data_IF_764494480535
#
_entry.id   IF_764494480535
#
_cell.length_a   1.000
_cell.length_b   1.000
_cell.length_c   1.000
_cell.angle_alpha   90.00
_cell.angle_beta   90.00
_cell.angle_gamma   90.00
#
_symmetry.space_group_name_H-M   'P 1'
#
loop_
_entity.id
_entity.type
_entity.pdbx_description
1 polymer ?
#
# COMPACT_ATOMS: atom_id res chain seq x y z
N UNK A 1 2.24 12.22 -1.33
CA UNK A 1 2.86 10.92 -0.98
C UNK A 1 3.31 9.79 -1.24
N UNK A 2 2.68 9.56 -1.93
CA UNK A 2 3.06 8.23 -2.90
C UNK A 2 3.80 8.22 -3.37
N UNK A 3 4.60 9.32 -3.75
CA UNK A 3 5.46 9.55 -4.57
C UNK A 3 6.90 9.51 -4.08
N UNK A 4 7.01 10.13 -2.59
CA UNK A 4 7.62 10.58 -1.44
C UNK A 4 8.37 9.07 -1.12
N UNK A 5 6.84 7.89 -0.68
CA UNK A 5 7.03 6.57 -0.72
C UNK A 5 7.67 5.91 -1.26
N UNK A 6 7.50 6.12 -2.70
CA UNK A 6 7.62 5.02 -3.60
C UNK A 6 9.57 5.76 -3.86
N UNK A 7 10.11 6.89 -3.59
CA UNK A 7 11.16 7.63 -3.63
C UNK A 7 12.00 7.04 -2.65
N UNK A 8 11.67 6.66 -1.18
CA UNK A 8 12.42 6.16 -0.13
C UNK A 8 12.51 4.84 -0.57
N UNK A 9 11.52 3.58 -1.20
CA UNK A 9 11.94 2.43 -1.19
C UNK A 9 12.89 2.08 -2.02
N UNK A 10 12.80 3.03 -3.57
CA UNK A 10 14.08 2.95 -4.05
C UNK A 10 15.34 3.35 -3.79
N UNK A 11 15.38 4.52 -3.21
CA UNK A 11 16.80 5.06 -2.59
C UNK A 11 17.46 3.60 -1.20
N UNK A 12 16.24 3.36 -0.51
CA UNK A 12 16.96 2.43 0.42
C UNK A 12 17.24 1.21 -0.53
N UNK A 13 16.52 0.69 -1.24
CA UNK A 13 16.92 -0.61 -2.39
C UNK A 13 18.46 -0.40 -2.74
N UNK A 14 18.90 0.80 -3.44
CA UNK A 14 20.06 1.10 -4.25
C UNK A 14 21.37 1.26 -3.12
N UNK A 15 21.11 1.75 -1.84
CA UNK A 15 21.97 2.08 -1.05
C UNK A 15 22.19 0.21 -0.08
N UNK A 16 21.50 -0.37 -0.22
CA UNK A 16 22.02 -1.77 0.05
C UNK A 16 22.62 -2.57 -1.15
N UNK A 17 22.31 -2.16 -2.02
CA UNK A 17 23.82 -2.51 -3.43
C UNK A 17 25.07 -2.08 -2.69
N UNK A 18 25.61 -3.21 -2.34
CA UNK A 18 27.08 -2.80 -1.45
C UNK A 18 28.18 -2.34 -2.62
N UNK A 19 27.79 -2.65 -3.78
CA UNK A 19 28.53 -2.31 -4.36
C UNK A 19 28.97 -0.54 -5.10
N UNK A 20 28.15 0.23 -4.44
CA UNK A 20 28.57 1.69 -4.66
C UNK A 20 27.77 2.29 -3.08
N UNK A 21 28.64 3.44 -3.11
CA UNK A 21 28.73 4.41 -1.68
C UNK A 21 27.68 5.28 -2.84
N UNK A 22 26.13 5.04 -2.44
CA UNK A 22 25.31 6.19 -3.11
C UNK A 22 25.35 7.36 -2.63
N UNK A 23 25.34 8.45 -2.28
CA UNK A 23 25.00 9.91 -1.84
C UNK A 23 23.73 10.25 -2.88
N UNK A 24 22.87 10.43 -1.89
CA UNK A 24 21.68 11.67 -2.31
C UNK A 24 21.74 12.44 -1.59
N UNK A 25 21.55 13.75 -3.03
CA UNK A 25 21.65 14.91 -2.46
C UNK A 25 20.77 15.78 -3.55
N UNK A 26 20.02 16.69 -3.01
CA UNK A 26 18.54 17.21 -3.66
C UNK A 26 18.47 18.74 -2.97
N UNK A 27 17.72 19.88 -3.61
CA UNK A 27 17.30 20.41 -2.86
C UNK A 27 15.58 20.89 -2.41
N UNK A 28 15.65 21.62 -1.70
CA UNK A 28 14.05 21.85 -1.21
C UNK A 28 12.86 21.86 -2.52
N UNK A 29 11.85 21.68 -2.58
CA UNK A 29 11.20 21.68 -3.02
C UNK A 29 11.06 23.90 -3.01
N UNK A 30 10.36 24.30 -3.85
CA UNK A 30 10.24 25.72 -3.57
C UNK A 30 9.07 26.33 -3.55
N UNK A 31 8.23 25.50 -3.59
CA UNK A 31 6.57 25.17 -3.42
C UNK A 31 6.42 24.87 -2.06
N UNK A 32 6.00 25.77 -0.76
CA UNK A 32 6.19 25.25 0.41
C UNK A 32 4.69 24.56 0.82
N UNK A 33 3.36 24.28 0.12
CA UNK A 33 2.91 22.87 0.32
C UNK A 33 3.90 21.70 -0.03
N UNK A 34 4.27 21.88 -0.71
CA UNK A 34 5.17 20.16 -1.46
C UNK A 34 6.12 20.25 -0.41
N UNK A 35 6.72 21.06 0.31
CA UNK A 35 7.86 21.29 1.23
C UNK A 35 7.05 20.21 2.33
N UNK A 36 5.97 21.11 3.41
CA UNK A 36 5.06 20.87 4.24
C UNK A 36 4.75 19.15 4.29
N UNK A 37 4.70 18.73 2.92
CA UNK A 37 3.67 17.30 2.53
C UNK A 37 5.46 16.50 2.46
N UNK A 38 6.88 16.81 2.28
CA UNK A 38 7.95 16.12 2.66
C UNK A 38 8.24 15.77 4.16
N UNK A 39 7.80 17.16 4.89
CA UNK A 39 8.35 17.56 6.24
C UNK A 39 7.48 16.37 7.35
N UNK A 40 6.19 16.36 6.64
CA UNK A 40 5.23 15.80 7.60
C UNK A 40 5.29 14.05 7.32
N UNK A 41 5.68 13.89 6.14
CA UNK A 41 5.59 12.34 5.95
C UNK A 41 6.97 11.26 6.45
N UNK A 42 7.78 12.05 6.71
CA UNK A 42 8.24 11.28 7.35
C UNK A 42 10.27 11.61 6.53
N UNK A 43 9.93 11.99 5.59
CA UNK A 43 11.08 11.56 4.29
C UNK A 43 12.13 11.43 5.25
N UNK A 44 12.89 12.82 5.79
CA UNK A 44 14.29 13.11 6.54
C UNK A 44 14.78 12.11 7.25
N UNK A 45 14.04 11.66 8.10
CA UNK A 45 14.41 10.32 8.92
C UNK A 45 15.35 9.45 8.17
N UNK A 46 14.13 8.43 6.33
CA UNK A 46 14.96 7.73 5.99
C UNK A 46 16.26 8.20 5.23
N UNK A 47 16.40 9.65 4.88
CA UNK A 47 17.46 10.01 4.32
C UNK A 47 18.43 10.30 5.46
N UNK A 48 18.49 9.96 6.18
CA UNK A 48 19.65 10.40 8.00
C UNK A 48 20.11 11.51 7.71
N UNK A 49 19.16 12.96 7.29
CA UNK A 49 19.85 14.01 7.26
C UNK A 49 18.53 14.64 8.29
N UNK A 50 19.13 15.30 8.92
CA UNK A 50 18.22 16.53 9.96
C UNK A 50 16.97 17.10 8.73
N UNK A 51 15.79 17.25 9.39
CA UNK A 51 14.34 18.31 8.97
C UNK A 51 15.12 19.52 9.23
N UNK A 52 15.14 19.92 8.39
CA UNK A 52 15.68 21.78 8.69
C UNK A 52 14.38 22.51 9.69
N UNK A 53 13.15 22.06 9.45
CA UNK A 53 12.14 22.61 10.40
C UNK A 53 11.85 21.45 11.59
N UNK A 54 11.62 21.99 12.93
CA UNK A 54 11.09 20.97 13.70
C UNK A 54 9.35 20.83 13.44
N UNK A 55 8.78 20.02 12.72
CA UNK A 55 7.76 19.26 12.60
C UNK A 55 6.88 19.09 14.08
N UNK A 56 6.31 20.21 14.75
CA UNK A 56 5.60 19.99 16.14
C UNK A 56 4.66 19.15 15.46
N UNK A 57 4.38 17.93 16.72
CA UNK A 57 2.90 17.38 16.38
C UNK A 57 1.99 17.27 15.44
N UNK A 58 2.40 17.17 14.23
CA UNK A 58 0.63 16.98 13.59
C UNK A 58 0.46 16.08 13.52
N UNK A 59 -1.17 15.60 14.23
CA UNK A 59 -2.20 15.14 14.33
C UNK A 59 -3.17 14.82 12.72
N UNK A 60 -2.18 15.32 12.22
CA UNK A 60 -3.74 14.92 10.29
C UNK A 60 -2.26 13.86 9.59
N UNK A 61 -1.39 13.60 9.95
CA UNK A 61 -0.43 12.69 9.43
C UNK A 61 0.19 11.61 9.83
N UNK A 62 0.02 10.07 9.43
CA UNK A 62 0.87 9.05 10.00
C UNK A 62 2.23 9.04 9.19
N UNK A 63 3.20 9.08 9.92
CA UNK A 63 4.52 9.37 9.16
C UNK A 63 4.85 7.89 8.29
N UNK A 64 5.46 7.82 7.29
CA UNK A 64 5.98 6.34 6.43
C UNK A 64 6.85 5.66 7.49
N UNK A 65 5.64 4.70 8.07
CA UNK A 65 6.51 3.10 8.75
C UNK A 65 6.78 2.37 7.77
N UNK A 66 7.72 1.36 7.80
CA UNK A 66 8.60 0.43 7.31
C UNK A 66 8.78 -0.70 8.56
N UNK A 67 8.57 -1.90 7.56
CA UNK A 67 9.34 -3.16 8.14
C UNK A 67 9.13 -4.22 7.25
N UNK A 68 9.91 -5.44 8.12
CA UNK A 68 9.39 -6.61 6.92
C UNK A 68 8.42 -8.27 7.56
N UNK A 69 7.76 -7.62 8.89
CA UNK A 69 7.14 -8.76 9.43
C UNK A 69 5.95 -8.27 9.89
N UNK A 70 4.73 -8.46 9.80
CA UNK A 70 3.80 -8.18 10.78
C UNK A 70 3.66 -7.21 11.95
N UNK A 71 3.11 -6.35 11.95
CA UNK A 71 2.75 -5.01 13.09
C UNK A 71 1.99 -4.70 13.44
N UNK A 72 1.37 -5.37 14.70
CA UNK A 72 0.10 -5.38 14.66
C UNK A 72 -0.50 -4.27 15.94
N UNK A 73 0.61 -3.30 16.33
CA UNK A 73 0.76 -2.43 17.08
C UNK A 73 0.49 -0.98 16.22
N UNK A 74 1.33 -1.15 14.98
CA UNK A 74 1.45 -0.62 13.98
C UNK A 74 -0.05 0.01 13.49
N UNK A 75 -0.52 -1.16 13.47
CA UNK A 75 -1.64 -1.87 12.32
C UNK A 75 -3.12 -1.34 13.33
N UNK A 76 -3.01 -1.33 15.01
CA UNK A 76 -3.85 -0.60 15.50
C UNK A 76 -3.38 1.12 15.94
N UNK A 77 -2.48 1.83 15.69
CA UNK A 77 -2.41 3.29 15.63
C UNK A 77 -2.97 3.71 14.81
N UNK A 78 -3.12 2.86 13.52
CA UNK A 78 -4.12 3.07 12.07
C UNK A 78 -5.26 3.51 12.04
N UNK A 79 -5.61 2.23 12.84
CA UNK A 79 -7.14 2.64 13.47
C UNK A 79 -7.75 3.36 13.89
N UNK A 80 -6.80 3.58 15.07
CA UNK A 80 -6.82 4.72 16.32
C UNK A 80 -6.88 6.20 15.74
N UNK A 81 -5.79 6.14 14.84
CA UNK A 81 -5.70 7.58 13.92
C UNK A 81 -7.18 7.83 12.69
N UNK A 82 -7.66 6.96 12.42
CA UNK A 82 -8.66 6.96 11.54
C UNK A 82 -10.10 7.32 12.19
N UNK A 83 -10.24 6.30 13.73
CA UNK A 83 -11.20 6.73 14.66
C UNK A 83 -11.51 8.22 14.59
N UNK A 84 -10.06 8.77 14.91
CA UNK A 84 -10.16 10.25 16.10
C UNK A 84 -10.19 11.05 14.45
N UNK A 85 -9.98 10.89 13.37
CA UNK A 85 -9.96 11.55 12.21
C UNK A 85 -11.43 11.52 11.43
N UNK A 86 -11.65 10.77 11.56
CA UNK A 86 -13.09 10.40 10.89
C UNK A 86 -14.64 10.29 11.82
N UNK A 87 -13.72 10.63 12.91
CA UNK A 87 -15.62 10.47 13.88
C UNK A 87 -15.76 8.65 13.42
N UNK A 88 -14.78 8.15 13.60
CA UNK A 88 -15.38 6.89 13.42
C UNK A 88 -15.45 5.93 14.71
N UNK A 89 -16.31 4.69 15.34
CA UNK A 89 -16.14 3.80 16.20
C UNK A 89 -15.03 2.51 16.13
N UNK A 90 -14.68 2.01 16.74
CA UNK A 90 -13.96 0.79 16.77
C UNK A 90 -14.92 -0.31 15.86
N UNK A 91 -16.33 -0.27 15.65
CA UNK A 91 -16.89 -0.95 14.46
C UNK A 91 -16.86 -0.68 13.16
N UNK A 92 -16.66 0.41 13.19
CA UNK A 92 -16.23 0.91 11.45
C UNK A 92 -14.97 0.64 10.88
N UNK A 93 -14.12 0.68 12.04
CA UNK A 93 -12.60 0.80 11.51
C UNK A 93 -12.60 -0.82 12.04
N UNK A 94 -13.19 -1.84 12.02
CA UNK A 94 -12.99 -3.31 12.13
C UNK A 94 -12.44 -3.73 10.90
N UNK A 95 -12.58 -3.21 9.64
CA UNK A 95 -11.61 -4.13 8.64
C UNK A 95 -10.75 -3.60 8.39
N UNK A 96 -9.97 -2.55 8.84
CA UNK A 96 -8.84 -1.62 8.45
C UNK A 96 -7.88 -2.81 9.01
N UNK A 97 -7.97 -3.00 10.40
CA UNK A 97 -6.60 -3.77 11.31
C UNK A 97 -6.19 -5.00 10.41
N UNK A 98 -7.36 -5.63 10.34
CA UNK A 98 -6.50 -7.35 9.53
C UNK A 98 -6.74 -6.58 8.15
N UNK A 99 -6.88 -6.01 7.11
CA UNK A 99 -6.41 -5.53 5.94
C UNK A 99 -5.16 -4.66 5.90
N UNK A 100 -4.53 -4.09 7.11
CA UNK A 100 -3.05 -4.17 7.16
C UNK A 100 -2.15 -4.99 7.35
N UNK A 101 -2.54 -5.88 8.05
CA UNK A 101 -2.04 -7.41 8.55
C UNK A 101 -1.51 -8.04 7.69
N UNK A 102 -2.82 -8.27 6.45
CA UNK A 102 -2.65 -8.66 5.81
C UNK A 102 -1.69 -8.43 4.50
N UNK A 103 -1.89 -7.53 4.36
CA UNK A 103 -0.74 -6.59 3.23
C UNK A 103 0.46 -6.94 3.97
N UNK A 104 0.83 -6.09 5.25
CA UNK A 104 1.88 -6.64 5.46
C UNK A 104 2.88 -7.90 5.97
N UNK A 105 1.73 -9.39 6.11
CA UNK A 105 2.02 -10.42 5.64
C UNK A 105 1.97 -10.81 4.44
N UNK A 106 1.41 -10.59 3.29
CA UNK A 106 2.14 -10.96 2.11
C UNK A 106 3.13 -10.40 1.30
N UNK A 107 3.71 -9.18 2.02
CA UNK A 107 4.82 -9.06 1.99
C UNK A 107 5.71 -9.86 1.81
N UNK A 108 5.77 -10.31 3.30
CA UNK A 108 6.42 -11.75 3.65
C UNK A 108 6.46 -12.68 3.24
N UNK A 109 5.26 -13.49 2.38
CA UNK A 109 5.14 -14.71 2.31
C UNK A 109 5.38 -14.58 0.89
N UNK A 110 4.99 -13.70 -0.01
CA UNK A 110 5.11 -13.94 -1.83
C UNK A 110 6.57 -13.20 -2.06
N UNK A 111 7.60 -13.32 -0.99
CA UNK A 111 8.92 -13.24 -1.28
C UNK A 111 9.84 -13.31 -1.94
N UNK A 112 9.98 -14.98 -1.66
CA UNK A 112 10.74 -15.92 -2.02
C UNK A 112 10.67 -15.71 -3.81
N UNK A 113 11.82 -14.99 -3.93
CA UNK A 113 12.59 -15.94 -5.45
C UNK A 113 14.01 -15.91 -4.74
N UNK A 114 14.74 -16.83 -4.72
CA UNK A 114 16.17 -16.98 -4.44
C UNK A 114 16.58 -16.28 -5.73
N UNK A 115 16.94 -15.20 -5.77
CA UNK A 115 18.00 -14.62 -6.86
C UNK A 115 19.20 -15.13 -6.25
N UNK A 116 20.05 -15.60 -7.49
CA UNK A 116 21.50 -15.79 -7.38
C UNK A 116 22.62 -14.43 -7.54
N UNK A 117 22.23 -13.64 -6.76
CA UNK A 117 22.06 -11.93 -6.03
C UNK A 117 22.00 -12.00 -4.70
N UNK A 118 21.49 -12.49 -3.56
CA UNK A 118 21.97 -12.79 -2.50
C UNK A 118 20.30 -12.19 -2.15
N UNK A 119 19.33 -12.57 -1.30
CA UNK A 119 18.49 -12.31 -0.79
C UNK A 119 18.20 -10.98 -0.26
N UNK A 120 17.16 -10.10 -1.38
CA UNK A 120 16.97 -8.48 -0.67
C UNK A 120 15.82 -8.86 -0.07
N UNK A 121 15.88 -8.15 1.10
CA UNK A 121 15.40 -8.06 2.43
C UNK A 121 14.05 -6.97 1.63
N UNK A 122 12.94 -7.44 1.49
CA UNK A 122 11.80 -6.96 1.13
C UNK A 122 10.71 -5.96 2.52
N UNK A 123 10.26 -4.85 2.29
CA UNK A 123 9.80 -4.32 3.23
C UNK A 123 8.36 -3.65 2.13
N UNK A 124 7.78 -3.51 3.50
CA UNK A 124 6.47 -2.51 3.25
C UNK A 124 6.66 -1.68 4.07
N UNK A 125 6.27 -0.55 3.34
CA UNK A 125 6.13 0.81 3.74
C UNK A 125 4.08 1.56 3.61
N UNK A 126 3.92 2.19 4.67
CA UNK A 126 2.53 2.55 5.35
C UNK A 126 2.71 3.71 5.64
N UNK A 127 1.67 4.69 5.59
CA UNK A 127 1.51 5.67 5.54
C UNK A 127 0.02 6.61 5.43
N UNK A 128 -0.37 7.03 5.82
CA UNK A 128 -1.48 7.80 6.01
C UNK A 128 -1.88 9.50 6.67
N UNK A 129 -2.81 10.10 5.88
CA UNK A 129 -3.15 11.47 5.93
C UNK A 129 -4.45 11.92 5.89
N UNK A 130 -4.55 12.83 6.66
CA UNK A 130 -6.08 13.97 6.20
C UNK A 130 -6.34 14.26 4.94
N UNK A 131 -7.14 14.09 4.26
CA UNK A 131 -7.59 15.00 3.11
C UNK A 131 -8.91 15.91 3.60
N UNK A 132 -9.67 16.50 2.65
CA UNK A 132 -10.95 17.13 2.95
C UNK A 132 -11.69 16.05 2.68
N UNK A 133 -12.27 14.64 2.37
CA UNK A 133 -13.03 13.53 2.28
C UNK A 133 -12.81 12.70 3.46
N UNK A 134 -11.56 12.79 4.26
CA UNK A 134 -11.77 11.69 5.11
C UNK A 134 -9.89 11.63 5.44
N UNK A 135 -9.62 9.97 5.50
CA UNK A 135 -8.48 9.51 5.19
C UNK A 135 -7.74 9.06 4.17
N UNK A 136 -6.81 9.30 4.03
CA UNK A 136 -5.54 8.33 2.25
C UNK A 136 -4.91 7.68 3.28
N UNK A 137 -4.53 6.46 2.39
CA UNK A 137 -3.89 5.56 2.82
C UNK A 137 -3.14 4.97 1.76
N UNK A 138 -1.88 4.78 1.72
CA UNK A 138 -0.85 4.28 0.78
C UNK A 138 -0.14 3.16 1.81
N UNK A 139 -0.28 1.93 0.69
CA UNK A 139 0.40 1.14 1.08
C UNK A 139 1.49 0.23 0.25
N UNK A 140 2.82 0.81 0.18
CA UNK A 140 3.82 -0.03 -0.80
C UNK A 140 4.41 -1.02 -0.41
N UNK A 141 4.60 -2.35 -1.18
CA UNK A 141 5.94 -3.32 -1.02
C UNK A 141 6.87 -3.22 -2.09
N UNK A 142 8.22 -3.58 -1.47
CA UNK A 142 9.34 -3.93 -2.42
C UNK A 142 9.30 -5.40 -3.30
N UNK A 143 7.85 -5.95 -3.42
CA UNK A 143 8.44 -7.48 -3.10
C UNK A 143 8.06 -7.24 -5.24
N UNK A 144 8.17 -8.78 -5.45
CA UNK A 144 8.07 -8.98 -7.35
C UNK A 144 6.70 -8.93 -7.79
N UNK A 145 5.69 -7.91 -6.70
CA UNK A 145 4.47 -7.95 -7.30
C UNK A 145 3.26 -8.89 -7.84
N UNK A 146 1.89 -8.84 -7.45
CA UNK A 146 1.06 -9.90 -7.80
C UNK A 146 1.40 -10.62 -9.13
N UNK A 147 1.29 -9.73 -10.43
CA UNK A 147 1.53 -10.62 -11.27
C UNK A 147 2.78 -11.88 -11.39
N UNK A 148 3.96 -11.43 -11.26
CA UNK A 148 4.81 -13.07 -10.62
C UNK A 148 4.88 -13.67 -9.86
N UNK A 149 4.14 -13.24 -8.62
CA UNK A 149 3.70 -14.59 -7.68
C UNK A 149 2.76 -15.23 -8.28
N UNK A 150 1.52 -14.71 -8.86
CA UNK A 150 0.59 -15.51 -9.56
C UNK A 150 0.98 -16.43 -10.59
N UNK A 151 1.76 -15.89 -11.61
CA UNK A 151 1.64 -16.59 -12.80
C UNK A 151 2.67 -18.29 -12.51
N UNK A 152 2.91 -17.98 -11.21
CA UNK A 152 3.58 -19.59 -10.98
C UNK A 152 2.65 -20.64 -10.49
N UNK A 153 1.23 -20.33 -10.21
CA UNK A 153 0.09 -21.45 -9.97
C UNK A 153 -0.66 -21.10 -10.96
N UNK A 154 -0.60 -20.70 -12.17
CA UNK A 154 -1.74 -20.35 -13.38
C UNK A 154 -1.25 -20.79 -14.64
N UNK A 155 0.14 -20.32 -14.78
CA UNK A 155 0.28 -21.24 -15.94
C UNK A 155 -0.35 -22.70 -16.16
N UNK A 156 -0.59 -23.57 -15.33
CA UNK A 156 -1.42 -24.86 -16.10
C UNK A 156 -3.09 -24.61 -15.97
N UNK A 157 -3.45 -23.16 -15.82
CA UNK A 157 -4.83 -23.09 -15.72
C UNK A 157 -5.82 -22.11 -16.22
N UNK A 158 -4.91 -21.36 -17.63
CA UNK A 158 -5.19 -19.91 -17.47
C UNK A 158 -4.62 -20.18 -19.43
N UNK A 159 -5.96 -19.56 -20.02
CA UNK A 159 -6.13 -20.17 -21.34
C UNK A 159 -5.16 -18.96 -21.48
N UNK A 160 -4.62 -18.35 -23.25
CA UNK A 160 -3.74 -17.11 -23.37
C UNK A 160 -3.90 -16.27 -23.48
N UNK A 161 -5.47 -15.54 -23.47
CA UNK A 161 -6.55 -14.20 -23.13
C UNK A 161 -5.55 -13.56 -21.70
N UNK A 162 -4.93 -13.91 -20.85
CA UNK A 162 -4.27 -13.18 -19.53
C UNK A 162 -2.71 -13.32 -20.48
N UNK A 163 -2.04 -13.88 -21.06
CA UNK A 163 -0.62 -13.80 -20.95
C UNK A 163 -0.31 -12.76 -21.52
N UNK A 164 0.55 -11.76 -20.53
CA UNK A 164 1.30 -10.71 -20.44
C UNK A 164 0.17 -9.41 -19.97
N UNK A 165 -0.46 -9.86 -19.50
CA UNK A 165 -1.12 -8.45 -19.25
C UNK A 165 -1.65 -8.31 -17.41
N UNK A 166 -0.08 -7.72 -17.00
CA UNK A 166 -0.12 -7.41 -15.76
C UNK A 166 -1.34 -6.97 -15.15
N UNK A 167 -2.49 -6.44 -15.38
CA UNK A 167 -3.35 -5.61 -14.84
C UNK A 167 -4.41 -7.20 -14.67
N UNK A 168 -4.23 -7.73 -15.67
CA UNK A 168 -5.70 -8.97 -15.93
C UNK A 168 -5.39 -10.02 -14.52
N UNK A 169 -3.76 -10.31 -14.30
CA UNK A 169 -3.82 -10.81 -13.10
C UNK A 169 -4.00 -9.80 -12.03
N UNK A 170 -3.76 -9.15 -11.80
CA UNK A 170 -4.87 -8.17 -10.26
C UNK A 170 -5.65 -8.20 -10.65
N UNK A 171 -6.90 -7.89 -11.51
CA UNK A 171 -7.81 -8.12 -11.59
C UNK A 171 -8.54 -9.55 -11.05
N UNK A 172 -7.93 -10.47 -11.87
CA UNK A 172 -8.24 -11.97 -11.62
C UNK A 172 -7.98 -12.28 -10.11
N UNK A 173 -7.17 -11.66 -9.56
CA UNK A 173 -6.68 -12.03 -8.14
C UNK A 173 -7.90 -11.40 -7.56
N UNK A 174 -8.15 -10.50 -7.88
CA UNK A 174 -8.94 -9.80 -6.58
C UNK A 174 -10.43 -10.35 -7.10
N UNK A 175 -10.72 -10.78 -7.64
CA UNK A 175 -12.18 -11.44 -7.63
C UNK A 175 -11.80 -13.17 -7.67
N UNK A 176 -11.04 -13.37 -6.75
CA UNK A 176 -10.78 -14.55 -5.96
C UNK A 176 -10.46 -15.89 -7.18
N UNK A 177 -9.92 -15.36 -8.18
CA UNK A 177 -9.34 -16.75 -9.54
C UNK A 177 -8.78 -17.20 -8.90
N UNK A 178 -7.46 -17.26 -7.95
CA UNK A 178 -6.35 -18.13 -7.55
C UNK A 178 -6.84 -18.20 -5.82
N UNK A 179 -7.83 -18.30 -5.49
CA UNK A 179 -7.89 -18.95 -4.39
C UNK A 179 -7.57 -20.19 -3.94
N UNK A 180 -6.37 -20.45 -3.35
CA UNK A 180 -5.72 -22.04 -3.09
C UNK A 180 -6.95 -22.67 -2.12
N UNK A 181 -7.46 -23.92 -2.27
CA UNK A 181 -8.38 -24.60 -1.13
C UNK A 181 -7.59 -24.98 -0.15
N UNK A 182 -6.82 -23.77 0.21
CA UNK A 182 -5.93 -24.19 2.19
C UNK A 182 -7.65 -24.00 2.90
N UNK A 183 -8.07 -25.05 3.29
CA UNK A 183 -9.43 -25.16 4.70
C UNK A 183 -8.68 -24.40 5.99
N UNK A 184 -7.61 -23.86 6.21
CA UNK A 184 -7.52 -22.55 7.14
C UNK A 184 -8.88 -21.52 7.45
N UNK A 185 -9.05 -21.59 8.47
CA UNK A 185 -10.80 -20.80 8.48
C UNK A 185 -10.36 -19.29 9.12
N UNK A 186 -8.87 -19.10 9.48
CA UNK A 186 -8.57 -18.33 10.16
C UNK A 186 -7.72 -16.88 9.26
N UNK A 187 -7.55 -17.39 8.02
CA UNK A 187 -6.14 -16.15 7.20
C UNK A 187 -7.40 -15.51 6.38
N UNK A 188 -7.46 -14.03 6.58
CA UNK A 188 -8.32 -13.25 6.40
C UNK A 188 -8.09 -13.29 4.77
N UNK A 189 -9.43 -13.14 3.84
CA UNK A 189 -9.90 -13.21 2.39
C UNK A 189 -8.70 -12.65 1.86
N UNK A 190 -7.71 -12.26 2.15
CA UNK A 190 -6.77 -11.65 1.48
C UNK A 190 -7.06 -10.66 0.17
N UNK A 191 -6.20 -10.66 -1.02
CA UNK A 191 -6.85 -9.31 -1.73
C UNK A 191 -8.45 -9.26 -2.54
N UNK A 192 -9.38 -10.70 -2.51
CA UNK A 192 -10.61 -10.58 -2.65
C UNK A 192 -11.67 -9.89 -1.42
N UNK A 193 -10.81 -10.09 -0.13
CA UNK A 193 -11.77 -9.43 0.58
C UNK A 193 -11.56 -7.69 0.46
N UNK A 194 -10.43 -7.49 0.79
CA UNK A 194 -9.81 -5.90 0.24
C UNK A 194 -11.53 -5.65 -0.94
N UNK A 195 -10.99 -6.37 -1.53
CA UNK A 195 -11.84 -5.66 -2.84
C UNK A 195 -13.39 -6.26 -2.54
N UNK A 196 -13.82 -6.70 -1.83
CA UNK A 196 -15.37 -6.79 -0.71
C UNK A 196 -15.65 -5.82 -0.18
N UNK A 197 -14.70 -5.10 0.60
CA UNK A 197 -14.89 -4.27 1.61
C UNK A 197 -14.17 -2.94 0.60
N UNK A 198 -14.26 -2.56 -0.53
CA UNK A 198 -14.08 -1.68 -1.35
C UNK A 198 -15.53 -1.64 -2.19
N UNK A 199 -16.17 -2.88 -2.21
CA UNK A 199 -17.57 -2.62 -3.04
C UNK A 199 -18.35 -2.39 -2.25
N UNK A 200 -18.42 -2.34 -0.54
CA UNK A 200 -18.87 -2.53 0.65
C UNK A 200 -18.73 -0.87 1.06
N UNK A 201 -18.28 -0.18 0.08
CA UNK A 201 -18.02 1.05 0.37
C UNK A 201 -17.26 1.52 2.04
N UNK A 202 -16.50 0.19 2.56
CA UNK A 202 -16.00 0.48 3.88
C UNK A 202 -14.35 1.00 3.53
N UNK A 203 -14.09 0.85 1.98
CA UNK A 203 -12.71 1.63 1.73
C UNK A 203 -13.43 2.21 0.50
N UNK A 204 -12.76 3.27 0.08
CA UNK A 204 -13.34 3.96 -1.18
C UNK A 204 -11.80 4.57 -1.92
N UNK A 205 -12.19 4.66 -3.20
CA UNK A 205 -10.84 4.84 -4.43
C UNK A 205 -9.84 4.01 -4.34
N UNK A 206 -10.10 2.63 -4.24
CA UNK A 206 -9.01 1.88 -4.05
C UNK A 206 -8.45 1.45 -4.97
N UNK A 207 -6.96 1.67 -5.40
CA UNK A 207 -6.66 2.08 -6.85
C UNK A 207 -5.15 0.68 -6.51
N UNK A 208 -4.77 -0.35 -6.75
CA UNK A 208 -3.47 -1.33 -7.37
C UNK A 208 -2.62 -0.94 -8.50
N UNK A 209 -1.33 -0.74 -7.44
CA UNK A 209 -0.12 -0.89 -9.11
C UNK A 209 0.93 -1.99 -8.96
N UNK A 210 0.98 -2.67 -9.69
CA UNK A 210 1.82 -3.91 -9.53
C UNK A 210 2.67 -4.24 -10.99
N UNK A 211 3.93 -4.52 -11.46
CA UNK A 211 4.44 -4.27 -12.56
C UNK A 211 3.91 -3.56 -13.47
N UNK A 212 3.39 -3.73 -14.26
CA UNK A 212 2.85 -2.86 -15.71
C UNK A 212 0.76 -2.91 -16.09
N UNK A 213 1.20 -3.23 -14.22
CA UNK A 213 -0.64 -3.27 -14.42
C UNK A 213 -0.98 -2.50 -13.08
N UNK A 214 -2.37 -1.83 -13.48
CA UNK A 214 -3.13 -0.75 -12.83
C UNK A 214 -4.28 -1.16 -13.16
N UNK A 215 -5.15 -1.38 -11.56
CA UNK A 215 -6.95 -1.74 -11.37
C UNK A 215 -7.20 -0.06 -10.07
N UNK A 216 -8.47 -0.32 -10.45
CA UNK A 216 -9.02 0.38 -10.03
C UNK A 216 -10.24 0.12 -9.77
N UNK A 217 -10.60 0.39 -8.44
CA UNK A 217 -12.26 0.04 -8.33
C UNK A 217 -12.94 0.96 -8.73
N UNK A 218 -14.11 1.13 -9.40
CA UNK A 218 -15.10 2.11 -9.68
C UNK A 218 -16.37 1.10 -9.21
N UNK A 219 -17.25 1.78 -8.62
CA UNK A 219 -18.68 0.97 -8.32
C UNK A 219 -18.36 -0.10 -8.25
N UNK A 220 -19.00 -1.18 -8.40
CA UNK A 220 -19.72 -2.80 -8.43
C UNK A 220 -18.41 -2.94 -9.17
N UNK A 221 -17.60 -2.46 -10.36
CA UNK A 221 -16.38 -2.93 -11.28
C UNK A 221 -14.90 -2.82 -10.95
N UNK A 222 -13.94 -3.29 -11.53
CA UNK A 222 -12.64 -2.90 -12.21
C UNK A 222 -12.26 -2.31 -13.14
N UNK A 223 -11.89 -1.45 -13.51
CA UNK A 223 -11.05 -0.64 -14.62
C UNK A 223 -9.55 -1.20 -14.26
N UNK A 224 -9.36 -1.79 -15.43
CA UNK A 224 -8.11 -2.19 -15.51
C UNK A 224 -7.23 -2.05 -16.69
N UNK A 225 -5.94 -1.29 -16.47
CA UNK A 225 -5.24 -0.18 -17.28
C UNK A 225 -3.82 -0.97 -17.26
N UNK A 226 -3.39 -1.19 -18.61
CA UNK A 226 -1.39 -1.62 -18.57
C UNK A 226 -0.91 -0.06 -18.74
N UNK A 227 0.48 -0.18 -18.05
CA UNK A 227 1.54 0.45 -18.05
C UNK A 227 2.50 0.43 -18.75
N UNK A 228 2.75 1.53 -18.97
CA UNK A 228 3.73 2.05 -20.24
C UNK A 228 5.50 1.65 -19.54
N UNK A 229 4.74 2.04 -17.70
CA UNK A 229 6.59 1.79 -17.23
C UNK A 229 6.11 0.68 -15.79
N UNK A 230 7.13 -0.25 -15.38
CA UNK A 230 6.86 -0.71 -14.68
C UNK A 230 7.24 -0.47 -13.03
N UNK A 231 6.59 -0.73 -11.77
CA UNK A 231 6.15 -0.18 -10.55
C UNK A 231 6.99 -1.64 -10.09
N UNK A 232 8.29 -1.99 -9.22
CA UNK A 232 8.59 -3.34 -8.70
C UNK A 232 7.83 -3.20 -6.89
N UNK A 233 7.30 -4.13 -7.06
CA UNK A 233 6.60 -4.32 -6.13
C UNK A 233 5.15 -4.63 -6.31
N UNK A 234 4.43 -3.94 -5.02
CA UNK A 234 2.62 -3.52 -5.50
C UNK A 234 2.53 -2.06 -4.49
N UNK A 235 1.90 -1.14 -4.91
CA UNK A 235 1.18 -0.22 -4.29
C UNK A 235 -0.18 -0.30 -4.37
N UNK A 236 -0.59 -0.11 -2.98
CA UNK A 236 -2.08 0.19 -2.95
C UNK A 236 -1.97 1.18 -2.28
N UNK A 237 -3.51 2.09 -2.71
CA UNK A 237 -4.23 3.76 -2.28
C UNK A 237 -5.50 2.92 -2.33
N UNK A 238 -6.00 3.63 -1.36
CA UNK A 238 -7.34 4.18 -0.54
C UNK A 238 -7.65 5.06 0.59
N UNK A 239 -9.13 5.49 0.08
CA UNK A 239 -9.65 6.48 0.90
C UNK A 239 -10.59 5.54 1.99
N UNK A 240 -10.47 5.99 3.44
CA UNK A 240 -11.52 6.20 4.48
C UNK A 240 -12.40 7.35 4.33
N UNK A 241 -13.62 7.31 4.32
CA UNK A 241 -13.87 8.73 3.93
C UNK A 241 -14.55 8.64 5.31
N UNK A 242 -14.65 9.93 5.90
CA UNK A 242 -15.69 10.44 7.42
C UNK A 242 -16.67 10.60 7.05
N UNK A 243 -17.37 9.88 8.33
CA UNK A 243 -18.55 10.15 8.20
C UNK A 243 -19.86 11.26 8.10
N UNK A 244 -20.43 11.42 7.56
CA UNK A 244 -21.01 12.71 7.71
C UNK A 244 -22.06 12.33 9.27
N UNK A 245 -22.08 13.50 9.85
CA UNK A 245 -22.84 13.62 11.21
C UNK A 245 -24.24 13.22 10.59
N UNK A 246 -25.08 12.75 10.38
CA UNK A 246 -26.44 12.64 10.34
C UNK A 246 -26.97 14.00 11.41
N UNK A 247 -27.05 15.03 10.93
CA UNK A 247 -27.86 15.96 11.80
C UNK A 247 -29.19 15.57 11.34
N UNK A 248 -29.72 14.93 12.55
CA UNK A 248 -31.42 14.80 12.42
C UNK A 248 -32.05 16.13 12.60
N UNK A 249 -32.63 16.47 11.40
CA UNK A 249 -33.48 17.85 11.00
C UNK A 249 -34.61 17.27 11.56
N UNK A 250 -34.75 17.17 12.99
CA UNK A 250 -36.36 16.76 13.38
C UNK A 250 -36.82 18.17 13.50
#
# INVERSE_FOLDING_TARGET
TDAIMYLIAVIKNMRRLKTFRITCRGNLPIDENARDIIERSGFYSYMQSSSPHKVTGDSTHMKISSGTDADGQLASSFCDFVQKQCNMTIKDTKKLYPMLIELMTNTHQHAYRENQYGMMERFWYVSAWVTQIGVHFVFLDTGVGIPATVHKKVLERMTELVAGNDAKYIESTLLGAFRTETKQLNRGKGLPGIYEDARNNKISNLCIVSNKGKCTVVGDGIRSEKLNTSLEGTLFVWDILEKEDMYDYH
#
